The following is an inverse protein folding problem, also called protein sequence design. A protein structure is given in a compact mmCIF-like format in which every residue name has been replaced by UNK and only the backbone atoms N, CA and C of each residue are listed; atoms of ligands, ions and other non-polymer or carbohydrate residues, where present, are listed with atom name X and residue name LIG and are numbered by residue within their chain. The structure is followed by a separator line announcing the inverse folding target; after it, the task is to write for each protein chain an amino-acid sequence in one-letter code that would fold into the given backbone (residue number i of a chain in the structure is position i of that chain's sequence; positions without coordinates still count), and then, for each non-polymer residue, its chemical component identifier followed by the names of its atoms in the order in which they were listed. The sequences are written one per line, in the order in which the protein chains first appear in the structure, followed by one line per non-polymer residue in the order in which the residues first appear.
data_IF_041815247715
#
_entry.id   IF_041815247715
#
_cell.length_a   1.000
_cell.length_b   1.000
_cell.length_c   1.000
_cell.angle_alpha   90.00
_cell.angle_beta   90.00
_cell.angle_gamma   90.00
#
_symmetry.space_group_name_H-M   'P 1'
#
loop_
_entity.id
_entity.type
_entity.pdbx_description
1 polymer ?
#
# COMPACT_ATOMS: atom_id res chain seq x y z
N UNK A 1 -17.66 12.21 33.01
CA UNK A 1 -17.19 11.95 31.80
C UNK A 1 -16.18 11.24 31.07
N UNK A 2 -16.98 9.53 30.67
CA UNK A 2 -16.03 8.53 30.35
C UNK A 2 -15.51 8.97 28.77
N UNK A 3 -14.37 8.64 29.38
CA UNK A 3 -13.31 8.19 28.09
C UNK A 3 -13.20 6.86 27.82
N UNK A 4 -13.74 6.56 26.62
CA UNK A 4 -13.81 5.49 25.76
C UNK A 4 -12.23 5.14 25.17
N UNK A 5 -12.30 4.31 26.31
CA UNK A 5 -11.30 3.44 25.65
C UNK A 5 -11.05 3.07 24.38
N UNK A 6 -10.48 3.43 23.41
CA UNK A 6 -10.68 2.86 22.11
C UNK A 6 -9.58 1.31 22.04
N UNK A 7 -10.04 0.18 22.30
CA UNK A 7 -9.18 -1.07 22.12
C UNK A 7 -8.42 -0.90 21.03
N UNK A 8 -6.89 -1.27 21.39
CA UNK A 8 -5.88 -1.93 20.26
C UNK A 8 -6.76 -2.99 19.75
N UNK A 9 -6.68 -2.77 18.80
CA UNK A 9 -7.46 -4.17 17.99
C UNK A 9 -5.93 -4.64 17.95
N UNK A 10 -6.02 -6.26 18.33
CA UNK A 10 -4.99 -6.92 18.30
C UNK A 10 -5.34 -8.14 17.27
N UNK A 11 -4.80 -7.63 16.00
CA UNK A 11 -5.37 -8.42 14.47
C UNK A 11 -4.40 -9.47 14.91
N UNK A 12 -4.98 -10.82 15.11
CA UNK A 12 -4.22 -12.37 14.76
C UNK A 12 -4.68 -12.21 13.37
N UNK A 13 -3.66 -11.87 13.03
CA UNK A 13 -3.34 -12.12 11.02
C UNK A 13 -4.01 -13.80 10.80
N UNK A 14 -4.74 -14.41 10.21
CA UNK A 14 -4.60 -15.77 10.15
C UNK A 14 -3.09 -16.70 9.48
N UNK A 15 -2.69 -17.31 10.07
CA UNK A 15 -1.87 -18.86 9.45
C UNK A 15 -2.64 -18.81 8.22
N UNK A 16 -1.63 -18.63 6.76
CA UNK A 16 -2.27 -19.48 5.76
C UNK A 16 -1.86 -18.06 4.98
N UNK A 17 -0.01 -17.82 4.12
CA UNK A 17 0.14 -17.68 3.01
C UNK A 17 0.98 -18.26 2.69
N UNK A 18 1.08 -19.70 1.65
CA UNK A 18 1.84 -20.37 1.83
C UNK A 18 2.87 -20.62 0.72
N UNK A 19 3.09 -19.52 -0.43
CA UNK A 19 4.21 -18.89 -1.25
C UNK A 19 4.48 -17.69 -1.40
N UNK A 20 5.56 -17.41 -0.75
CA UNK A 20 6.64 -16.00 -0.43
C UNK A 20 6.39 -15.35 -1.77
N UNK A 21 5.47 -14.59 -2.50
CA UNK A 21 5.80 -14.08 -3.44
C UNK A 21 6.79 -12.89 -3.90
N UNK A 22 7.47 -13.51 -4.78
CA UNK A 22 8.43 -12.48 -5.43
C UNK A 22 8.30 -10.76 -5.97
N UNK A 23 8.93 -10.42 -5.51
CA UNK A 23 8.41 -9.10 -6.14
C UNK A 23 8.32 -8.96 -8.01
N UNK A 24 9.35 -9.67 -7.99
CA UNK A 24 9.26 -10.01 -9.51
C UNK A 24 7.93 -10.65 -10.02
N UNK A 25 7.60 -11.66 -9.71
CA UNK A 25 6.51 -11.92 -9.48
C UNK A 25 4.97 -11.11 -9.24
N UNK A 26 4.87 -10.04 -8.75
CA UNK A 26 3.89 -9.23 -8.26
C UNK A 26 3.97 -8.38 -9.28
N UNK A 27 5.34 -7.96 -9.87
CA UNK A 27 5.41 -7.16 -11.12
C UNK A 27 4.58 -7.57 -12.24
N UNK A 28 5.33 -8.95 -12.39
CA UNK A 28 4.70 -9.57 -13.63
C UNK A 28 3.17 -9.50 -13.50
N UNK A 29 2.47 -9.82 -12.40
CA UNK A 29 0.87 -10.53 -12.29
C UNK A 29 0.21 -8.87 -12.89
N UNK A 30 0.88 -7.60 -12.25
CA UNK A 30 0.62 -6.38 -12.44
C UNK A 30 0.90 -6.24 -14.12
N UNK A 31 1.43 -6.27 -14.93
CA UNK A 31 1.75 -6.28 -16.43
C UNK A 31 1.33 -7.01 -16.81
N UNK A 32 0.88 -8.45 -16.62
CA UNK A 32 0.03 -9.13 -17.05
C UNK A 32 -1.79 -8.86 -17.57
N UNK A 33 -1.87 -7.94 -16.42
CA UNK A 33 -3.58 -7.32 -16.04
C UNK A 33 -3.25 -6.09 -17.14
N UNK A 34 -3.29 -6.18 -18.59
CA UNK A 34 -3.05 -4.41 -19.15
C UNK A 34 -4.86 -4.10 -18.98
N UNK A 35 -5.90 -4.25 -19.13
CA UNK A 35 -6.59 -4.01 -18.50
C UNK A 35 -7.04 -2.84 -17.53
N UNK A 36 -5.88 -3.46 -16.12
CA UNK A 36 -5.71 -1.68 -15.13
C UNK A 36 -4.70 -1.33 -15.36
N UNK A 37 -3.85 -1.52 -16.09
CA UNK A 37 -2.79 -0.50 -16.51
C UNK A 37 -3.23 0.84 -17.51
N UNK A 38 -4.84 0.19 -18.42
CA UNK A 38 -5.02 1.27 -18.74
C UNK A 38 -6.26 2.16 -18.03
N UNK A 39 -6.70 1.32 -16.82
CA UNK A 39 -7.45 2.01 -16.24
C UNK A 39 -7.26 3.19 -14.85
N UNK A 40 -5.68 2.86 -14.32
CA UNK A 40 -4.74 3.50 -13.25
C UNK A 40 -4.04 4.22 -14.24
N UNK A 41 -4.10 6.02 -13.51
CA UNK A 41 -3.80 7.02 -13.63
C UNK A 41 -2.06 6.67 -13.01
N UNK A 42 -1.11 7.60 -14.12
CA UNK A 42 0.43 7.53 -13.49
C UNK A 42 0.96 7.89 -12.19
N UNK A 43 -0.02 8.65 -10.89
CA UNK A 43 0.01 8.83 -9.78
C UNK A 43 -0.01 7.17 -9.33
N UNK A 44 -1.39 6.43 -9.67
CA UNK A 44 -1.84 5.03 -8.77
C UNK A 44 -0.58 3.93 -9.59
N UNK A 45 -0.24 3.68 -10.64
CA UNK A 45 0.76 3.52 -11.00
C UNK A 45 2.11 3.49 -9.93
N UNK A 46 2.55 4.26 -10.07
CA UNK A 46 4.11 5.19 -9.23
C UNK A 46 3.63 4.64 -7.88
N UNK A 47 2.33 5.00 -7.44
CA UNK A 47 2.27 4.46 -5.75
C UNK A 47 2.43 3.23 -5.76
N UNK A 48 1.67 2.27 -6.49
CA UNK A 48 1.86 0.58 -6.78
C UNK A 48 2.96 0.29 -6.62
N UNK A 49 4.06 0.66 -7.66
CA UNK A 49 5.51 0.06 -7.94
C UNK A 49 6.20 0.43 -6.43
N UNK A 50 5.67 2.03 -5.82
CA UNK A 50 6.30 1.81 -4.97
C UNK A 50 6.48 1.04 -3.35
N UNK A 51 5.15 1.13 -3.57
CA UNK A 51 4.26 -0.07 -2.59
C UNK A 51 4.68 -1.71 -2.57
N UNK A 52 5.48 -2.37 -3.48
CA UNK A 52 6.12 -3.55 -4.32
C UNK A 52 7.26 -3.04 -3.87
N UNK A 53 8.13 -1.93 -3.81
CA UNK A 53 9.68 -1.91 -3.77
C UNK A 53 9.84 -1.89 -2.31
N UNK A 54 8.83 -1.85 -1.68
CA UNK A 54 9.18 -1.45 -0.26
C UNK A 54 8.38 -2.32 0.66
N UNK A 55 7.57 -3.45 -0.44
CA UNK A 55 6.63 -4.67 0.82
C UNK A 55 7.99 -5.82 0.58
N UNK A 56 8.08 -6.31 2.08
CA UNK A 56 8.74 -7.43 2.52
C UNK A 56 8.19 -8.89 2.08
N UNK A 57 9.14 -9.40 1.57
CA UNK A 57 9.24 -10.97 0.35
C UNK A 57 7.89 -11.88 1.33
N UNK A 58 8.23 -11.98 2.57
CA UNK A 58 7.63 -13.20 3.35
C UNK A 58 5.69 -12.46 3.43
N UNK A 59 5.79 -11.17 3.16
CA UNK A 59 4.27 -10.73 3.84
C UNK A 59 3.43 -10.26 3.15
N UNK A 60 4.27 -9.47 2.03
CA UNK A 60 3.05 -8.34 1.31
C UNK A 60 2.90 -7.14 1.87
N UNK A 61 3.36 -6.98 2.89
CA UNK A 61 3.33 -5.79 3.95
C UNK A 61 4.73 -4.69 3.79
N UNK A 62 3.91 -3.91 4.74
CA UNK A 62 5.51 -2.68 4.36
C UNK A 62 5.01 -1.90 5.41
N UNK A 63 5.75 -0.50 5.21
CA UNK A 63 5.78 0.61 5.60
C UNK A 63 6.14 1.60 4.91
N UNK A 64 5.75 2.91 4.67
CA UNK A 64 6.05 4.39 3.94
C UNK A 64 6.04 4.73 4.99
N UNK A 65 7.22 5.61 4.87
CA UNK A 65 7.03 7.16 5.76
C UNK A 65 6.89 8.23 4.69
N UNK A 66 6.59 9.27 5.34
CA UNK A 66 6.21 10.35 4.08
C UNK A 66 7.39 10.77 3.39
N UNK A 67 8.84 11.07 3.39
CA UNK A 67 10.00 10.83 3.54
C UNK A 67 10.14 10.38 2.13
N UNK A 68 9.82 8.88 1.99
CA UNK A 68 9.93 7.78 1.16
C UNK A 68 8.81 8.06 0.27
N UNK A 69 7.66 8.76 0.53
CA UNK A 69 6.95 9.15 -0.62
C UNK A 69 7.26 10.34 -1.27
N UNK A 70 7.79 11.46 -0.83
CA UNK A 70 8.44 12.58 -1.56
C UNK A 70 9.30 12.09 -2.09
N UNK A 71 10.60 11.48 -2.11
CA UNK A 71 12.00 10.96 -2.46
C UNK A 71 11.31 10.36 -3.69
N UNK A 72 10.44 9.34 -3.85
CA UNK A 72 9.89 8.60 -4.81
C UNK A 72 8.90 8.60 -5.80
N UNK A 73 8.07 9.69 -5.01
CA UNK A 73 7.09 10.00 -6.11
C UNK A 73 7.28 11.98 -6.38
N UNK A 74 8.09 12.24 -5.83
CA UNK A 74 8.60 13.89 -6.27
C UNK A 74 7.55 14.77 -4.48
N UNK A 75 8.32 15.89 -4.74
CA UNK A 75 8.07 16.37 -3.61
C UNK A 75 6.14 17.34 -4.01
N UNK A 76 6.39 17.06 -4.77
CA UNK A 76 4.90 18.11 -5.21
C UNK A 76 3.98 16.99 -5.26
N UNK A 77 3.94 16.10 -4.67
CA UNK A 77 3.17 14.64 -4.41
C UNK A 77 2.54 15.01 -3.27
N UNK A 78 1.19 15.35 -3.69
CA UNK A 78 0.35 15.95 -2.11
C UNK A 78 -0.09 14.68 -1.70
N UNK A 79 -0.75 14.52 0.17
CA UNK A 79 -1.23 14.02 0.49
C UNK A 79 -2.60 13.38 0.03
N UNK A 80 -3.28 14.52 -0.41
CA UNK A 80 -4.70 14.07 -1.39
C UNK A 80 -4.22 13.28 -2.65
N UNK A 81 -3.15 13.68 -3.42
CA UNK A 81 -2.79 12.62 -4.28
C UNK A 81 -2.79 11.35 -3.52
N UNK A 82 -1.70 11.01 -2.66
CA UNK A 82 -2.18 9.69 -2.40
C UNK A 82 -2.93 9.62 -1.59
N UNK A 83 -3.80 9.96 -0.97
CA UNK A 83 -5.06 9.16 -1.02
C UNK A 83 -6.09 8.84 -1.71
N UNK A 84 -5.79 9.54 -3.08
CA UNK A 84 -7.02 9.04 -4.02
C UNK A 84 -6.43 7.86 -4.55
N UNK A 85 -4.94 7.92 -4.97
CA UNK A 85 -4.37 7.03 -5.73
C UNK A 85 -4.68 5.62 -4.77
N UNK A 86 -4.22 5.46 -3.45
CA UNK A 86 -4.74 4.48 -2.42
C UNK A 86 -6.02 4.12 -2.69
N UNK A 87 -7.05 5.04 -2.59
CA UNK A 87 -8.19 4.63 -2.67
C UNK A 87 -8.21 3.77 -4.09
N UNK A 88 -7.99 4.17 -4.84
CA UNK A 88 -8.29 3.55 -6.02
C UNK A 88 -7.51 2.26 -6.31
N UNK A 89 -6.51 1.77 -5.23
CA UNK A 89 -5.57 0.71 -5.72
C UNK A 89 -6.46 -0.13 -4.65
N UNK A 90 -6.76 0.35 -3.50
CA UNK A 90 -8.41 -0.76 -2.43
C UNK A 90 -9.13 -0.85 -3.59
N UNK A 91 -10.02 0.16 -4.16
CA UNK A 91 -10.98 -0.35 -4.76
C UNK A 91 -10.59 -0.97 -6.36
N UNK A 92 -9.72 -1.23 -6.51
CA UNK A 92 -9.01 -2.42 -7.26
C UNK A 92 -8.43 -3.83 -6.76
N UNK A 93 -8.69 -3.92 -5.69
CA UNK A 93 -8.23 -4.80 -4.58
C UNK A 93 -6.48 -4.89 -4.63
N UNK A 94 -5.97 -4.17 -5.26
CA UNK A 94 -4.50 -4.63 -5.40
C UNK A 94 -3.61 -3.80 -4.34
N UNK A 95 -4.16 -3.41 -3.32
CA UNK A 95 -3.56 -3.08 -2.28
C UNK A 95 -4.18 -2.50 -1.22
N UNK A 96 -3.89 -2.46 0.04
CA UNK A 96 -4.76 -2.01 1.23
C UNK A 96 -3.47 -1.04 1.86
N UNK A 97 -3.87 0.09 2.56
CA UNK A 97 -3.04 1.14 3.34
C UNK A 97 -3.72 1.55 4.21
N UNK A 98 -3.20 1.80 5.37
CA UNK A 98 -3.45 1.97 6.84
C UNK A 98 -2.61 3.56 7.23
N UNK A 99 -3.65 4.51 7.58
CA UNK A 99 -2.59 5.75 8.13
C UNK A 99 -2.55 5.68 9.25
N UNK A 100 -1.53 5.83 9.96
CA UNK A 100 -1.11 6.09 11.53
C UNK A 100 -1.40 7.40 11.98
N UNK A 101 -1.97 7.68 12.57
CA UNK A 101 -1.82 9.17 12.96
C UNK A 101 -0.90 9.59 13.81
N UNK A 102 0.32 9.24 14.46
CA UNK A 102 1.10 9.57 15.30
C UNK A 102 2.51 9.74 14.56
N UNK A 103 2.76 8.92 13.10
CA UNK A 103 4.28 9.20 12.73
C UNK A 103 4.08 9.51 10.89
N UNK A 104 2.98 9.61 10.93
CA UNK A 104 2.90 10.14 9.28
C UNK A 104 3.12 8.73 8.54
N UNK A 105 3.14 7.53 8.86
CA UNK A 105 3.80 6.41 8.26
C UNK A 105 2.53 6.21 8.06
N UNK A 106 2.60 5.05 6.81
CA UNK A 106 1.62 4.78 5.75
C UNK A 106 1.75 2.77 5.82
N UNK A 107 1.19 2.30 6.86
CA UNK A 107 1.01 0.57 6.42
C UNK A 107 0.46 0.27 5.38
N UNK A 108 0.85 -1.21 4.87
CA UNK A 108 0.37 -1.54 3.75
C UNK A 108 0.10 -2.74 3.52
N UNK A 109 -0.51 -3.29 2.16
CA UNK A 109 -0.54 -4.77 2.11
C UNK A 109 -0.82 -4.86 0.96
N UNK A 110 0.03 -5.69 -0.01
CA UNK A 110 -0.58 -5.83 -1.61
C UNK A 110 -0.95 -7.28 -1.52
N UNK A 111 -2.62 -7.22 -1.72
CA UNK A 111 -3.53 -8.24 -2.18
C UNK A 111 -3.57 -8.75 -3.71
#
# INVERSE_FOLDING_TARGET
MYMKKMASKKYNWGEENPMGVSKRGLLKAFLGRQDLCKKLSGDEIRLFLLLVVFAEERKSEGKLSWENVKKYLGDDFRKDQLKRAASTLEEMGLARMDYLSREADIVFQLL
#
